data_IF_333424153227
#
_entry.id   IF_333424153227
#
_cell.length_a   1.000
_cell.length_b   1.000
_cell.length_c   1.000
_cell.angle_alpha   90.00
_cell.angle_beta   90.00
_cell.angle_gamma   90.00
#
_symmetry.space_group_name_H-M   'P 1'
#
loop_
_entity.id
_entity.type
_entity.pdbx_description
1 polymer ?
#
# COMPACT_ATOMS: atom_id res chain seq x y z
N UNK A 1 0.31 -8.67 -11.73
CA UNK A 1 -0.39 -9.01 -10.65
C UNK A 1 -0.15 -7.30 -9.38
N UNK A 2 1.10 -7.43 -9.06
CA UNK A 2 1.19 -6.13 -7.93
C UNK A 2 0.31 -5.14 -8.43
N UNK A 3 0.56 -4.63 -9.57
CA UNK A 3 -0.23 -3.32 -10.16
C UNK A 3 -1.53 -3.66 -9.88
N UNK A 4 -2.74 -4.85 -10.41
CA UNK A 4 -4.14 -4.91 -9.84
C UNK A 4 -4.23 -4.94 -8.83
N UNK A 5 -3.60 -5.04 -7.29
CA UNK A 5 -3.49 -5.04 -5.99
C UNK A 5 -3.57 -3.60 -5.55
N UNK A 6 -2.60 -2.92 -6.20
CA UNK A 6 -2.59 -1.49 -5.84
C UNK A 6 -3.44 -0.82 -6.59
N UNK A 7 -4.39 -1.23 -7.62
CA UNK A 7 -4.70 -0.53 -8.23
C UNK A 7 -6.63 -0.49 -7.79
N UNK A 8 -6.80 -1.98 -7.07
CA UNK A 8 -7.76 -2.02 -6.01
C UNK A 8 -7.92 -1.42 -4.87
N UNK A 9 -6.36 -1.23 -3.58
CA UNK A 9 -6.03 -0.03 -3.05
C UNK A 9 -6.72 1.20 -3.32
N UNK A 10 -6.19 1.66 -4.79
CA UNK A 10 -6.63 2.94 -5.29
C UNK A 10 -8.78 3.00 -5.46
N UNK A 11 -8.89 2.29 -5.65
CA UNK A 11 -10.64 1.84 -5.61
C UNK A 11 -11.53 2.19 -4.20
N UNK A 12 -10.51 1.14 -3.63
CA UNK A 12 -10.77 1.37 -1.72
C UNK A 12 -10.23 3.16 -1.32
N UNK A 13 -10.02 3.51 -1.32
CA UNK A 13 -9.65 5.10 -1.17
C UNK A 13 -10.67 5.75 -1.79
N UNK A 14 -11.14 5.60 -3.01
CA UNK A 14 -12.18 6.14 -3.57
C UNK A 14 -13.44 6.14 -3.08
N UNK A 15 -13.96 4.91 -2.88
CA UNK A 15 -14.84 4.11 -1.92
C UNK A 15 -15.10 4.84 -0.52
N UNK A 16 -13.79 5.08 0.06
CA UNK A 16 -13.61 5.51 1.23
C UNK A 16 -14.61 7.02 0.82
N UNK A 17 -13.53 7.62 0.38
CA UNK A 17 -13.52 9.26 0.10
C UNK A 17 -15.28 9.81 -0.55
N UNK A 18 -16.39 8.50 -1.20
CA UNK A 18 -17.43 8.61 -1.82
C UNK A 18 -18.66 7.89 0.26
N UNK A 19 -18.22 7.79 0.77
CA UNK A 19 -18.83 7.42 2.23
C UNK A 19 -19.52 5.89 1.55
N UNK A 20 -18.63 4.72 0.69
CA UNK A 20 -19.48 3.66 0.66
C UNK A 20 -18.84 2.66 1.67
N UNK A 21 -17.85 3.02 2.36
CA UNK A 21 -17.38 1.57 3.44
C UNK A 21 -17.37 1.96 4.66
N UNK A 22 -18.33 2.43 5.15
CA UNK A 22 -19.41 2.03 6.40
C UNK A 22 -18.96 3.27 7.18
N UNK A 23 -18.27 4.40 6.89
CA UNK A 23 -18.32 5.39 7.55
C UNK A 23 -18.33 6.90 6.93
N UNK A 24 -18.83 8.09 7.10
CA UNK A 24 -18.96 9.39 6.71
C UNK A 24 -17.92 9.83 6.56
N UNK A 25 -16.89 9.76 5.34
CA UNK A 25 -15.75 10.18 5.21
C UNK A 25 -15.62 12.29 5.15
N UNK A 26 -16.50 12.72 5.31
CA UNK A 26 -15.89 14.15 5.72
C UNK A 26 -15.86 14.71 6.76
N UNK A 27 -16.64 13.50 7.84
CA UNK A 27 -16.65 13.84 9.00
C UNK A 27 -16.01 12.77 10.05
N UNK A 28 -14.36 12.07 8.82
CA UNK A 28 -13.85 11.24 9.44
C UNK A 28 -12.66 11.84 10.40
N UNK A 29 -11.79 11.49 11.09
CA UNK A 29 -10.34 12.14 11.50
C UNK A 29 -9.94 12.65 10.55
N UNK A 30 -9.27 14.14 10.31
CA UNK A 30 -8.62 14.43 9.68
C UNK A 30 -7.22 13.68 8.62
N UNK A 31 -6.93 12.92 10.01
CA UNK A 31 -5.50 11.86 9.36
C UNK A 31 -6.43 10.85 8.93
N UNK A 32 -7.50 10.49 8.41
CA UNK A 32 -7.70 9.35 7.50
C UNK A 32 -8.01 10.12 6.57
N UNK A 33 -8.93 11.31 6.21
CA UNK A 33 -9.20 11.75 4.86
C UNK A 33 -7.61 12.47 4.06
N UNK A 34 -6.50 12.24 5.07
CA UNK A 34 -5.33 13.07 4.07
C UNK A 34 -4.48 11.72 4.37
N UNK A 35 -4.70 10.68 4.87
CA UNK A 35 -4.60 9.30 4.15
C UNK A 35 -4.77 8.69 2.94
N UNK A 36 -6.16 8.80 2.72
CA UNK A 36 -6.89 8.43 1.87
C UNK A 36 -6.41 9.09 0.83
N UNK A 37 -6.31 10.42 0.22
CA UNK A 37 -5.88 11.31 -0.83
C UNK A 37 -4.24 11.09 -0.88
N UNK A 38 -3.70 10.83 -0.45
CA UNK A 38 -1.97 10.56 -0.40
C UNK A 38 -1.94 8.95 -0.88
N UNK A 39 -2.48 7.84 -0.51
CA UNK A 39 -2.40 6.55 -0.68
C UNK A 39 -3.27 6.29 -1.94
N UNK A 40 -4.10 6.84 -2.72
CA UNK A 40 -5.14 7.43 -3.78
C UNK A 40 -3.98 7.50 -4.55
N UNK A 41 -3.26 8.41 -4.81
CA UNK A 41 -2.52 9.19 -5.37
C UNK A 41 -0.94 7.84 -5.74
N UNK A 42 -0.86 7.62 -4.45
CA UNK A 42 0.77 6.67 -4.55
C UNK A 42 0.12 5.49 -5.25
N UNK A 43 -1.16 4.78 -4.65
CA UNK A 43 -1.27 3.44 -5.64
C UNK A 43 -1.76 3.63 -6.92
N UNK A 44 -2.16 5.03 -7.44
CA UNK A 44 -2.21 4.81 -8.37
C UNK A 44 -1.06 5.07 -9.78
N UNK A 45 0.09 5.83 -9.10
CA UNK A 45 1.32 5.80 -9.44
C UNK A 45 2.17 4.41 -9.52
N UNK A 46 1.60 3.70 -8.37
CA UNK A 46 2.24 2.40 -8.39
C UNK A 46 1.73 1.36 -9.67
N UNK A 47 -0.06 1.87 -9.68
CA UNK A 47 -0.91 0.77 -10.74
C UNK A 47 -0.34 0.90 -12.22
N UNK A 48 -0.66 2.55 -12.45
CA UNK A 48 -0.08 3.09 -13.76
C UNK A 48 0.92 2.80 -13.91
N UNK A 49 2.25 2.76 -13.28
CA UNK A 49 3.77 2.69 -13.18
C UNK A 49 4.17 1.66 -13.43
N UNK A 50 3.45 0.66 -12.66
CA UNK A 50 4.03 -0.92 -13.18
C UNK A 50 3.48 -1.63 -14.20
N UNK A 51 2.19 -1.07 -14.21
CA UNK A 51 1.42 -1.58 -15.75
C UNK A 51 2.30 -0.90 -17.29
N UNK A 52 2.82 0.15 -16.83
CA UNK A 52 3.24 1.16 -18.08
C UNK A 52 5.05 0.53 -18.86
N UNK A 53 5.51 -0.41 -17.54
CA UNK A 53 6.30 -0.42 -16.97
C UNK A 53 7.67 0.56 -16.98
N UNK A 54 7.16 1.59 -16.34
CA UNK A 54 7.94 2.75 -15.20
C UNK A 54 9.02 2.43 -14.73
N UNK A 55 10.17 2.61 -14.16
CA UNK A 55 10.88 3.02 -13.07
C UNK A 55 10.47 3.38 -11.91
N UNK A 56 9.57 4.31 -12.37
CA UNK A 56 8.88 5.52 -11.36
C UNK A 56 8.10 4.66 -10.72
N UNK A 57 7.42 3.83 -11.02
CA UNK A 57 6.28 2.47 -10.57
C UNK A 57 6.95 1.90 -9.65
N UNK A 58 7.64 1.69 -9.85
CA UNK A 58 8.82 0.41 -9.13
C UNK A 58 9.38 1.55 -7.67
N UNK A 59 9.65 2.58 -7.80
CA UNK A 59 10.41 3.41 -6.84
C UNK A 59 8.95 3.77 -6.05
N UNK A 60 7.54 4.25 -6.62
CA UNK A 60 6.41 3.98 -5.48
C UNK A 60 5.59 3.85 -5.07
N UNK A 61 6.32 2.07 -5.49
CA UNK A 61 5.94 0.57 -4.89
C UNK A 61 6.37 0.62 -3.40
N UNK A 62 8.21 0.62 -3.79
CA UNK A 62 8.82 0.67 -2.51
C UNK A 62 8.49 1.65 -1.05
N UNK A 63 7.90 2.84 -1.45
CA UNK A 63 7.15 3.71 -1.15
C UNK A 63 5.91 3.76 -0.06
N UNK A 64 5.25 2.98 -0.77
CA UNK A 64 3.59 2.80 -0.54
C UNK A 64 3.87 1.87 -0.20
N UNK A 65 4.16 0.69 -0.35
CA UNK A 65 4.60 -0.85 0.70
C UNK A 65 4.88 -0.45 1.84
N UNK A 66 6.46 0.41 2.12
CA UNK A 66 7.27 0.65 3.04
C UNK A 66 6.07 1.51 4.09
N UNK A 67 5.74 2.51 3.87
CA UNK A 67 5.07 3.47 4.06
C UNK A 67 3.89 2.92 5.16
N UNK A 68 3.17 1.94 4.35
CA UNK A 68 2.19 1.41 4.67
C UNK A 68 2.53 0.20 5.87
N UNK A 69 3.25 -0.63 6.05
CA UNK A 69 3.80 -1.00 7.02
C UNK A 69 4.45 -0.45 8.52
N UNK A 70 4.95 0.98 7.88
CA UNK A 70 4.84 1.71 9.25
C UNK A 70 3.75 1.96 9.56
N UNK A 71 3.10 2.85 8.82
CA UNK A 71 1.81 3.07 9.43
C UNK A 71 0.71 2.21 9.96
N UNK A 72 0.96 0.51 9.71
CA UNK A 72 0.07 -0.42 10.53
C UNK A 72 0.93 -1.00 11.32
N UNK A 73 1.99 -1.12 11.91
CA UNK A 73 3.10 -1.14 13.06
C UNK A 73 3.04 -0.27 13.63
N UNK A 74 4.19 0.46 13.48
CA UNK A 74 4.64 1.82 14.08
C UNK A 74 3.59 3.05 14.35
N UNK A 75 2.83 3.04 13.82
CA UNK A 75 2.11 4.86 13.97
C UNK A 75 0.39 3.66 13.74
N UNK A 76 0.20 2.16 14.48
CA UNK A 76 -0.82 1.82 14.65
C UNK A 76 -1.76 2.36 15.44
N UNK A 77 -1.21 2.88 16.91
CA UNK A 77 -2.26 3.66 17.60
C UNK A 77 -2.72 5.01 17.31
N UNK A 78 -1.36 5.54 16.54
CA UNK A 78 -1.48 6.97 16.02
C UNK A 78 -2.78 6.93 15.44
N UNK A 79 -2.94 6.29 13.86
CA UNK A 79 -4.16 5.85 13.17
C UNK A 79 -5.41 5.77 14.34
N UNK A 80 -5.39 4.84 14.94
CA UNK A 80 -6.35 4.04 15.57
C UNK A 80 -7.16 5.48 16.86
N UNK A 81 -6.30 6.06 17.18
CA UNK A 81 -6.92 7.02 18.55
C UNK A 81 -7.42 8.21 17.89
N UNK A 82 -8.76 7.36 17.64
CA UNK A 82 -10.09 8.20 16.99
C UNK A 82 -11.22 8.36 17.67
N UNK A 83 -11.86 9.15 17.96
CA UNK A 83 -13.59 9.86 18.48
C UNK A 83 -14.05 8.35 18.46
N UNK A 84 -14.93 8.22 19.99
CA UNK A 84 -15.83 6.57 19.73
C UNK A 84 -16.37 6.32 18.71
N UNK A 85 -17.33 7.60 17.77
CA UNK A 85 -18.11 7.05 16.30
C UNK A 85 -17.34 6.13 15.60
N UNK A 86 -16.06 6.51 15.48
CA UNK A 86 -15.04 5.83 14.34
C UNK A 86 -14.29 4.76 15.09
N UNK A 87 -13.99 4.70 16.07
CA UNK A 87 -13.73 3.26 16.79
C UNK A 87 -14.05 1.41 15.77
N UNK A 88 -12.46 1.11 15.77
CA UNK A 88 -12.86 0.13 14.77
C UNK A 88 -12.50 -1.34 15.36
N UNK A 89 -13.90 -2.26 15.14
CA UNK A 89 -13.51 -3.70 15.67
C UNK A 89 -12.57 -4.48 15.71
N UNK A 90 -12.36 -5.48 16.54
CA UNK A 90 -11.43 -6.21 16.48
C UNK A 90 -11.34 -6.80 15.03
N UNK A 91 -11.91 -6.91 14.88
CA UNK A 91 -11.86 -8.11 13.62
C UNK A 91 -11.50 -6.97 12.60
N UNK A 92 -11.30 -5.61 12.46
CA UNK A 92 -10.86 -4.35 11.96
C UNK A 92 -9.36 -4.21 11.88
N UNK A 93 -9.09 -3.88 13.20
CA UNK A 93 -7.66 -4.58 13.84
C UNK A 93 -6.73 -5.13 13.13
N UNK A 94 -7.61 -6.66 13.31
CA UNK A 94 -6.76 -7.64 12.82
C UNK A 94 -6.45 -7.89 10.99
N UNK A 95 -7.25 -7.59 10.54
CA UNK A 95 -7.50 -6.82 9.20
C UNK A 95 -6.08 -5.95 9.21
N UNK A 96 -5.88 -4.59 9.96
CA UNK A 96 -4.90 -4.18 9.57
C UNK A 96 -3.55 -5.25 9.77
N UNK A 97 -3.49 -5.98 10.56
CA UNK A 97 -2.22 -7.04 10.20
C UNK A 97 -2.28 -7.59 9.13
N UNK A 98 -2.90 -7.83 8.78
CA UNK A 98 -3.32 -8.81 7.35
C UNK A 98 -2.59 -7.89 6.20
N UNK A 99 -3.03 -6.50 6.18
CA UNK A 99 -2.38 -5.56 5.08
C UNK A 99 -0.89 -5.51 5.59
N UNK A 100 -0.33 -5.50 6.79
CA UNK A 100 1.16 -5.60 7.22
C UNK A 100 1.66 -7.34 6.39
N UNK A 101 1.01 -7.96 6.51
CA UNK A 101 1.87 -9.27 5.55
C UNK A 101 1.34 -8.96 4.17
N UNK A 102 0.62 -8.35 3.73
CA UNK A 102 0.62 -8.71 2.35
C UNK A 102 2.04 -7.25 2.02
N UNK A 103 2.27 -6.74 2.16
CA UNK A 103 3.13 -5.65 2.05
C UNK A 103 4.26 -6.22 1.89
N UNK A 104 4.81 -6.75 3.02
CA UNK A 104 6.07 -7.48 3.24
C UNK A 104 6.57 -8.90 2.50
N UNK A 105 4.92 -9.50 1.97
CA UNK A 105 5.15 -10.44 1.18
C UNK A 105 5.41 -9.58 -0.28
N UNK A 106 4.64 -8.88 -0.33
CA UNK A 106 4.86 -7.82 -1.93
C UNK A 106 6.21 -7.72 -2.22
N UNK A 107 6.62 -6.95 -1.17
CA UNK A 107 7.98 -6.23 -0.88
C UNK A 107 9.48 -7.68 -1.31
N UNK A 108 8.87 -8.42 -0.79
CA UNK A 108 9.97 -9.65 -0.87
C UNK A 108 9.82 -10.26 -2.18
N UNK A 109 8.09 -10.64 -2.88
CA UNK A 109 8.33 -11.14 -4.34
C UNK A 109 8.61 -9.85 -5.25
N UNK A 110 8.80 -8.80 -4.55
CA UNK A 110 8.93 -7.46 -6.18
C UNK A 110 10.42 -7.72 -6.22
N UNK A 111 11.16 -7.78 -5.01
CA UNK A 111 12.55 -7.39 -4.53
C UNK A 111 13.29 -8.73 -5.59
N UNK A 112 12.61 -10.14 -5.24
CA UNK A 112 13.26 -11.39 -5.30
C UNK A 112 13.14 -11.09 -7.44
N UNK A 113 11.91 -11.07 -7.85
CA UNK A 113 11.69 -10.68 -9.21
C UNK A 113 12.49 -9.87 -10.03
N UNK A 114 12.79 -8.44 -9.22
CA UNK A 114 14.04 -7.61 -10.12
C UNK A 114 15.16 -8.26 -9.77
N UNK A 115 15.82 -9.03 -8.73
CA UNK A 115 16.93 -9.07 -8.71
C UNK A 115 17.27 -10.67 -9.61
N UNK A 116 16.21 -11.47 -10.10
CA UNK A 116 15.94 -12.43 -10.77
C UNK A 116 16.38 -11.85 -12.22
N UNK A 117 15.38 -10.71 -12.23
CA UNK A 117 15.76 -10.14 -13.73
C UNK A 117 17.10 -9.60 -13.97
N UNK A 118 17.86 -8.86 -12.99
CA UNK A 118 18.91 -8.59 -12.93
C UNK A 118 20.22 -9.53 -13.48
N UNK A 119 20.31 -10.75 -12.90
CA UNK A 119 21.04 -11.83 -13.15
C UNK A 119 20.76 -12.08 -14.13
N UNK A 120 19.77 -12.39 -14.86
CA UNK A 120 19.43 -12.91 -16.06
C UNK A 120 19.92 -11.47 -17.24
N UNK A 121 19.70 -10.87 -16.94
CA UNK A 121 20.35 -9.54 -17.52
C UNK A 121 22.07 -8.98 -18.03
N UNK A 122 22.40 -9.98 -16.39
CA UNK A 122 24.25 -9.74 -16.81
C UNK A 122 24.52 -11.20 -17.02
N UNK A 123 24.67 -11.61 -17.78
CA UNK A 123 25.27 -12.82 -18.59
C UNK A 123 26.97 -12.74 -18.62
N UNK A 124 27.72 -13.21 -17.52
CA UNK A 124 29.09 -13.37 -17.72
C UNK A 124 29.73 -12.14 -16.63
N UNK A 125 29.42 -12.94 -15.89
CA UNK A 125 30.88 -12.62 -14.70
C UNK A 125 30.61 -13.91 -13.33
N UNK A 126 30.94 -15.25 -14.35
CA UNK A 126 31.60 -16.13 -13.75
C UNK A 126 32.70 -16.01 -13.03
N UNK A 127 32.68 -15.95 -12.03
CA UNK A 127 34.34 -16.16 -10.96
C UNK A 127 34.58 -17.44 -11.38
N UNK A 128 35.48 -17.81 -11.99
CA UNK A 128 36.14 -18.93 -12.07
C UNK A 128 37.11 -18.51 -10.75
#
# INVERSE_FOLDING_TARGET
MVAVFYGYGALVHVLNMLSLTGFDWPAAPLRWQVLDVAYLWLDLLVAVGLWRGWSAGVAAFYVAASSQVVLYTVLREWILDVPPEFTVSAEQRDYLSGLVVFHLVTLVAVSAALWVRHQRLAPGVRTD
#
